data_IF_999395770653
#
_entry.id   IF_999395770653
#
_cell.length_a   1.000
_cell.length_b   1.000
_cell.length_c   1.000
_cell.angle_alpha   90.00
_cell.angle_beta   90.00
_cell.angle_gamma   90.00
#
_symmetry.space_group_name_H-M   'P 1'
#
loop_
_entity.id
_entity.type
_entity.pdbx_description
1 polymer ?
#
# COMPACT_ATOMS: atom_id res chain seq x y z
N UNK A 1 11.38 5.84 -3.80
CA UNK A 1 10.58 5.29 -3.09
C UNK A 1 9.18 4.33 -3.77
N UNK A 2 9.19 3.53 -4.46
CA UNK A 2 9.14 2.71 -5.60
C UNK A 2 7.15 2.67 -5.10
N UNK A 3 6.28 2.83 -4.28
CA UNK A 3 4.88 2.60 -3.85
C UNK A 3 4.63 3.99 -4.46
N UNK A 4 4.81 5.12 -4.18
CA UNK A 4 4.64 6.58 -4.32
C UNK A 4 4.54 6.98 -5.88
N UNK A 5 5.87 6.25 -6.28
CA UNK A 5 5.99 6.63 -7.80
C UNK A 5 4.92 5.92 -8.43
N UNK A 6 4.26 5.33 -8.23
CA UNK A 6 3.24 3.98 -9.12
C UNK A 6 1.77 4.41 -8.55
N UNK A 7 1.48 5.20 -7.91
CA UNK A 7 0.11 5.73 -6.90
C UNK A 7 -0.43 7.16 -7.58
N UNK A 8 -1.41 7.01 -7.60
CA UNK A 8 -2.08 7.91 -8.33
C UNK A 8 -3.00 8.68 -6.82
N UNK A 9 -3.09 10.02 -6.54
CA UNK A 9 -3.37 10.94 -5.76
C UNK A 9 -5.29 10.65 -6.44
N UNK A 10 -5.91 10.03 -5.78
CA UNK A 10 -7.48 10.65 -6.14
C UNK A 10 -8.07 11.68 -5.31
N UNK A 11 -8.79 12.55 -5.91
CA UNK A 11 -8.91 13.81 -5.34
C UNK A 11 -9.59 13.81 -3.76
N UNK A 12 -9.95 12.68 -2.82
CA UNK A 12 -9.98 12.61 -1.37
C UNK A 12 -9.15 12.56 -0.56
N UNK A 13 -7.70 12.54 -1.04
CA UNK A 13 -6.27 12.37 -0.47
C UNK A 13 -5.84 11.29 -0.17
N UNK A 14 -6.52 10.55 -1.13
CA UNK A 14 -6.06 8.81 -0.53
C UNK A 14 -4.50 8.54 -1.98
N UNK A 15 -3.74 7.77 -2.12
CA UNK A 15 -3.39 7.34 -2.71
C UNK A 15 -3.24 5.97 -3.67
N UNK A 16 -3.89 5.84 -4.38
CA UNK A 16 -4.42 4.56 -5.11
C UNK A 16 -3.91 4.00 -5.99
N UNK A 17 -2.99 2.90 -6.19
CA UNK A 17 -2.30 1.54 -6.88
C UNK A 17 -3.22 1.06 -7.87
N UNK A 18 -3.04 1.65 -9.03
CA UNK A 18 -3.59 1.07 -10.44
C UNK A 18 -3.10 -0.20 -10.45
N UNK A 19 -1.50 -0.82 -10.22
CA UNK A 19 -1.17 -1.49 -10.51
C UNK A 19 -1.89 -3.01 -9.47
N UNK A 20 -2.18 -4.04 -10.60
CA UNK A 20 -2.61 -5.76 -10.06
C UNK A 20 -1.56 -6.03 -9.39
N UNK A 21 -0.90 -5.12 -7.98
CA UNK A 21 0.31 -6.21 -7.41
C UNK A 21 0.10 -7.27 -6.11
N UNK A 22 0.82 -8.18 -7.05
CA UNK A 22 0.46 -9.83 -5.84
C UNK A 22 1.52 -9.16 -4.34
N UNK A 23 1.63 -9.76 -4.04
CA UNK A 23 2.69 -10.35 -2.09
C UNK A 23 3.42 -10.27 -2.92
N UNK A 24 3.65 -11.55 -4.21
CA UNK A 24 5.12 -11.76 -4.45
C UNK A 24 5.65 -10.28 -5.53
N UNK A 25 5.20 -10.01 -6.08
CA UNK A 25 5.69 -8.69 -6.99
C UNK A 25 6.18 -7.51 -6.13
N UNK A 26 5.55 -7.17 -5.11
CA UNK A 26 6.19 -6.52 -4.12
C UNK A 26 7.27 -7.46 -3.59
N UNK A 27 6.90 -8.02 -3.70
CA UNK A 27 8.70 -8.90 -2.71
C UNK A 27 9.99 -8.39 -3.36
N UNK A 28 9.91 -9.06 -5.00
CA UNK A 28 10.66 -8.81 -5.79
C UNK A 28 11.03 -7.44 -6.06
N UNK A 29 9.92 -6.43 -6.00
CA UNK A 29 10.89 -4.82 -6.33
C UNK A 29 11.00 -4.54 -5.01
N UNK A 30 10.90 -5.27 -3.56
CA UNK A 30 11.57 -3.97 -2.42
C UNK A 30 12.75 -5.24 -2.13
N UNK A 31 12.98 -6.31 -2.95
CA UNK A 31 13.90 -7.51 -2.45
C UNK A 31 13.55 -8.04 -0.71
N UNK A 32 12.84 -8.39 -0.35
CA UNK A 32 12.19 -8.64 0.49
C UNK A 32 11.31 -10.00 0.25
N UNK A 33 11.01 -11.35 1.43
CA UNK A 33 10.67 -12.42 0.86
C UNK A 33 9.16 -12.01 1.46
N UNK A 34 8.22 -13.31 0.32
CA UNK A 34 6.52 -13.19 0.00
C UNK A 34 5.88 -12.78 1.98
N UNK A 35 6.56 -13.88 2.87
CA UNK A 35 5.95 -13.71 4.07
C UNK A 35 6.38 -12.63 4.78
N UNK A 36 7.98 -11.58 4.98
CA UNK A 36 7.48 -10.48 5.05
C UNK A 36 6.34 -9.73 4.88
N UNK A 37 6.35 -9.31 3.58
CA UNK A 37 5.83 -8.25 2.93
C UNK A 37 4.19 -9.07 3.02
N UNK A 38 3.53 -10.28 3.02
CA UNK A 38 2.46 -10.20 3.98
C UNK A 38 2.30 -9.69 5.04
N UNK A 39 3.48 -9.82 5.82
CA UNK A 39 3.30 -9.46 7.54
C UNK A 39 2.83 -7.99 7.31
N UNK A 40 3.77 -7.26 6.67
CA UNK A 40 4.28 -5.58 6.67
C UNK A 40 2.80 -5.39 5.93
N UNK A 41 2.17 -5.66 4.96
CA UNK A 41 0.72 -5.71 4.40
C UNK A 41 -0.22 -5.77 5.72
N UNK A 42 -0.52 -6.41 6.07
CA UNK A 42 -1.28 -7.20 7.31
C UNK A 42 -1.40 -6.24 8.50
N UNK A 43 0.31 -5.54 8.82
CA UNK A 43 0.25 -4.48 9.73
C UNK A 43 -0.63 -3.52 9.41
N UNK A 44 0.40 -2.88 8.03
CA UNK A 44 -0.13 -2.18 7.56
C UNK A 44 -2.26 -1.78 7.22
N UNK A 45 -2.11 -2.57 6.84
CA UNK A 45 -3.98 -2.96 6.51
C UNK A 45 -4.42 -2.80 8.38
N UNK A 46 -4.09 -3.49 9.60
CA UNK A 46 -4.51 -3.74 10.74
C UNK A 46 -4.30 -1.87 11.09
N UNK A 47 -3.28 -1.33 10.64
CA UNK A 47 -2.78 0.20 10.67
C UNK A 47 -4.01 1.36 10.54
N UNK A 48 -5.15 0.65 9.36
CA UNK A 48 -5.72 1.92 8.15
C UNK A 48 -4.74 2.41 7.44
N UNK A 49 -3.67 2.48 7.73
CA UNK A 49 -2.16 3.05 6.30
C UNK A 49 -2.73 2.05 5.38
N UNK A 50 -3.34 1.87 5.18
CA UNK A 50 -3.91 0.80 3.57
C UNK A 50 -4.86 0.34 3.50
N UNK A 51 -5.48 -0.20 2.70
CA UNK A 51 -6.68 -0.93 2.38
C UNK A 51 -6.55 -0.98 0.83
N UNK A 52 -7.61 -3.01 1.08
CA UNK A 52 -7.54 -3.09 -0.18
C UNK A 52 -8.59 -2.78 -1.25
N UNK A 53 -8.79 -2.57 -2.27
CA UNK A 53 -9.88 -2.16 -3.11
C UNK A 53 -10.03 -2.89 -4.14
N UNK A 54 -10.33 -4.60 -3.86
CA UNK A 54 -10.66 -5.72 -4.85
C UNK A 54 -8.53 -6.11 -4.96
N UNK A 55 -8.50 -5.60 -6.47
CA UNK A 55 -7.08 -6.21 -6.53
C UNK A 55 -6.07 -5.16 -6.26
N UNK A 56 -6.47 -3.71 -5.99
CA UNK A 56 -5.82 -2.38 -5.75
C UNK A 56 -5.16 -2.39 -4.08
N UNK A 57 -4.58 -1.69 -4.28
CA UNK A 57 -4.00 -1.30 -3.09
C UNK A 57 -3.89 0.43 -3.20
N UNK A 58 -5.26 0.70 -1.85
CA UNK A 58 -5.27 2.40 -1.35
C UNK A 58 -4.61 2.67 -0.41
N UNK A 59 -3.50 3.27 -0.22
CA UNK A 59 -2.91 3.82 0.26
C UNK A 59 -4.25 5.17 1.16
N UNK A 60 -4.19 5.16 2.48
CA UNK A 60 -4.84 6.26 3.03
C UNK A 60 -3.48 7.23 3.72
N UNK A 61 -3.66 8.00 2.70
CA UNK A 61 -2.83 9.14 3.48
C UNK A 61 -3.72 9.70 4.37
N UNK A 62 -3.72 8.79 5.81
CA UNK A 62 -4.25 9.74 7.06
C UNK A 62 -3.05 10.45 7.59
N UNK A 63 -2.96 11.93 7.19
CA UNK A 63 -2.16 12.63 7.88
C UNK A 63 -3.01 12.42 9.44
N UNK A 64 -2.10 11.66 9.95
CA UNK A 64 -2.31 12.12 11.40
C UNK A 64 -2.85 13.63 12.18
N UNK A 65 -4.15 13.97 12.10
CA UNK A 65 -5.28 14.64 12.38
C UNK A 65 -4.21 14.84 13.97
N UNK A 66 -3.42 16.01 13.91
CA UNK A 66 -2.63 16.03 15.23
C UNK A 66 -2.96 16.08 16.10
N UNK A 67 -2.42 15.84 17.05
CA UNK A 67 -2.31 16.19 18.71
C UNK A 67 -1.10 16.69 18.92
#
# INVERSE_FOLDING_TARGET
NVLMDLSHERGDGTLFVPEKLTQQDIADRVGASREMVARILKDLTIGEYIRFEGRHIVINTRLPAKY
#
